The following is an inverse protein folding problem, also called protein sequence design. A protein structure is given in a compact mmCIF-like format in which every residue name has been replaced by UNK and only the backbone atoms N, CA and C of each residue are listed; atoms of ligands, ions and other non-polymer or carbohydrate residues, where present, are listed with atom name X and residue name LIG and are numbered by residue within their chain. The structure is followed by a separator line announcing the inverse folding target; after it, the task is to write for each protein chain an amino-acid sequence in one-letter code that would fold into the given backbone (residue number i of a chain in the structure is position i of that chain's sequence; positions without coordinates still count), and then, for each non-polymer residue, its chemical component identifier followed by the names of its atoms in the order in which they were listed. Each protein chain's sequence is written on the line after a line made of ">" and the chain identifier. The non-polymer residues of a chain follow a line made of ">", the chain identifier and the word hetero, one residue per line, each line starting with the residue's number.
data_IF_445281607918
#
_entry.id   IF_445281607918
#
_cell.length_a   1.000
_cell.length_b   1.000
_cell.length_c   1.000
_cell.angle_alpha   90.00
_cell.angle_beta   90.00
_cell.angle_gamma   90.00
#
_symmetry.space_group_name_H-M   'P 1'
#
loop_
_entity.id
_entity.type
_entity.pdbx_description
1 polymer ?
#
# COMPACT_ATOMS: atom_id res chain seq x y z
N UNK A 1 -42.42 11.30 60.54
CA UNK A 1 -41.58 11.94 60.31
C UNK A 1 -41.75 12.76 58.92
N UNK A 2 -42.30 14.33 59.38
CA UNK A 2 -43.68 15.03 58.45
C UNK A 2 -42.56 15.77 57.37
N UNK A 3 -43.38 15.65 55.70
CA UNK A 3 -43.57 16.73 54.92
C UNK A 3 -43.10 17.51 54.61
N UNK A 4 -42.55 18.12 53.31
CA UNK A 4 -43.45 19.27 53.02
C UNK A 4 -42.70 20.66 52.40
N UNK A 5 -42.18 20.53 51.14
CA UNK A 5 -42.77 22.26 49.93
C UNK A 5 -41.38 23.22 49.81
N UNK A 6 -41.50 23.29 48.54
CA UNK A 6 -40.43 24.13 47.61
C UNK A 6 -41.44 25.52 48.31
N UNK A 7 -40.69 26.82 47.95
CA UNK A 7 -41.72 27.85 46.35
C UNK A 7 -40.63 28.09 45.58
N UNK A 8 -41.06 29.33 45.09
CA UNK A 8 -41.84 29.25 43.53
C UNK A 8 -41.46 29.87 42.14
N UNK A 9 -41.87 29.42 40.90
CA UNK A 9 -42.06 30.19 39.92
C UNK A 9 -42.54 31.42 39.33
N UNK A 10 -43.12 32.01 38.72
CA UNK A 10 -43.76 33.14 37.36
C UNK A 10 -43.87 34.14 38.12
N UNK A 11 -44.18 35.38 37.39
CA UNK A 11 -44.67 35.98 35.85
C UNK A 11 -44.70 37.35 35.52
N UNK A 12 -43.66 37.62 34.47
CA UNK A 12 -44.65 38.14 33.54
C UNK A 12 -44.77 40.06 33.49
N UNK A 13 -44.24 40.41 31.88
CA UNK A 13 -45.08 41.97 31.46
C UNK A 13 -45.02 43.03 31.99
N UNK A 14 -44.45 44.22 31.24
CA UNK A 14 -44.88 44.61 29.81
C UNK A 14 -43.74 45.66 29.55
N UNK A 15 -43.19 45.73 28.44
CA UNK A 15 -42.70 46.81 27.47
C UNK A 15 -42.11 47.91 27.15
N UNK A 16 -40.96 48.29 26.38
CA UNK A 16 -40.83 49.22 26.06
C UNK A 16 -39.89 50.30 25.69
N UNK A 17 -38.67 50.45 25.11
CA UNK A 17 -38.09 51.37 24.16
C UNK A 17 -36.93 52.53 24.74
N UNK A 18 -35.71 52.27 25.16
CA UNK A 18 -35.46 53.17 23.65
C UNK A 18 -33.49 53.16 24.36
N UNK A 19 -32.83 52.62 22.86
CA UNK A 19 -31.29 53.49 22.63
C UNK A 19 -30.11 52.76 23.58
N UNK A 20 -29.49 51.39 22.74
CA UNK A 20 -27.91 51.20 23.15
C UNK A 20 -27.39 52.27 22.42
N UNK A 21 -25.90 53.02 23.58
CA UNK A 21 -24.54 53.39 23.10
C UNK A 21 -23.63 51.99 23.16
N UNK A 22 -22.62 52.21 21.86
CA UNK A 22 -21.78 50.87 21.94
C UNK A 22 -20.69 50.37 22.50
N UNK A 23 -20.40 49.31 22.98
CA UNK A 23 -18.71 48.97 23.56
C UNK A 23 -17.82 48.97 22.31
N UNK A 24 -16.58 49.69 22.62
CA UNK A 24 -15.62 49.27 22.00
C UNK A 24 -14.73 47.94 21.68
N UNK A 25 -14.79 47.32 20.61
CA UNK A 25 -13.71 46.29 20.35
C UNK A 25 -12.46 46.47 19.52
N UNK A 26 -11.15 46.12 20.50
CA UNK A 26 -9.91 46.07 19.94
C UNK A 26 -10.13 45.53 18.68
N UNK A 27 -9.69 46.27 17.23
CA UNK A 27 -8.97 45.81 16.63
C UNK A 27 -8.10 45.42 16.40
N UNK A 28 -7.72 43.29 16.22
CA UNK A 28 -6.30 43.10 15.50
C UNK A 28 -5.79 43.57 14.44
N UNK A 29 -4.76 43.90 14.40
CA UNK A 29 -3.96 44.79 13.08
C UNK A 29 -4.27 43.72 11.82
N UNK A 30 -4.74 44.13 11.25
CA UNK A 30 -4.78 43.10 9.22
C UNK A 30 -3.70 43.36 9.01
N UNK A 31 -2.96 41.71 8.81
CA UNK A 31 -2.09 41.76 7.86
C UNK A 31 -1.74 42.44 6.46
N UNK A 32 -1.05 43.07 6.22
CA UNK A 32 -0.62 43.92 5.43
C UNK A 32 -0.21 42.74 4.47
N UNK A 33 -0.47 42.57 3.05
CA UNK A 33 -0.02 42.12 2.16
C UNK A 33 0.41 42.81 1.20
N UNK A 34 2.01 42.80 1.34
CA UNK A 34 2.67 43.68 0.82
C UNK A 34 2.97 43.14 -0.63
N UNK A 35 2.35 43.45 -1.89
CA UNK A 35 2.88 43.41 -3.00
C UNK A 35 3.86 44.65 -3.49
N UNK A 36 5.30 43.59 -3.46
CA UNK A 36 6.46 44.75 -4.18
C UNK A 36 6.14 45.21 -6.05
N UNK A 37 5.53 45.10 -6.37
CA UNK A 37 5.38 44.84 -8.03
C UNK A 37 3.73 45.12 -8.29
N UNK A 38 2.97 46.02 -7.48
CA UNK A 38 1.59 45.91 -7.79
C UNK A 38 1.55 47.01 -8.99
N UNK A 39 1.02 46.24 -10.06
CA UNK A 39 0.55 46.80 -10.87
C UNK A 39 1.87 47.02 -12.30
N UNK A 40 2.91 46.13 -11.98
CA UNK A 40 3.83 46.39 -12.66
C UNK A 40 3.37 45.50 -14.45
N UNK A 41 4.11 46.28 -15.39
CA UNK A 41 4.33 44.89 -16.34
C UNK A 41 5.50 44.86 -16.79
N UNK A 42 5.87 43.27 -16.98
CA UNK A 42 7.57 43.02 -17.45
C UNK A 42 8.28 43.61 -16.87
N UNK A 43 8.31 43.20 -14.58
CA UNK A 43 9.67 43.86 -13.85
C UNK A 43 10.53 42.43 -14.59
N UNK A 44 11.55 43.23 -14.64
CA UNK A 44 13.36 42.47 -14.78
C UNK A 44 13.98 42.22 -13.76
N UNK A 45 14.19 41.49 -13.31
CA UNK A 45 15.28 41.32 -11.89
C UNK A 45 16.70 40.63 -12.58
N UNK A 46 17.58 41.62 -12.21
CA UNK A 46 19.31 40.63 -12.72
C UNK A 46 20.02 41.18 -11.37
N UNK A 47 20.64 39.74 -11.02
CA UNK A 47 21.68 39.82 -9.76
C UNK A 47 21.01 40.27 -8.77
N UNK A 48 20.05 40.25 -7.94
CA UNK A 48 19.44 40.33 -7.01
C UNK A 48 19.95 38.81 -6.22
N UNK A 49 19.95 39.39 -4.49
CA UNK A 49 19.89 38.73 -3.48
C UNK A 49 18.49 38.63 -2.39
N UNK A 50 17.27 37.78 -2.56
CA UNK A 50 16.96 38.00 -1.37
C UNK A 50 16.81 37.02 -0.29
N UNK A 51 16.21 37.79 0.99
CA UNK A 51 16.84 36.91 1.81
C UNK A 51 15.69 37.51 2.98
N UNK A 52 14.71 35.88 3.07
CA UNK A 52 13.26 35.67 3.93
C UNK A 52 13.68 35.21 5.31
N UNK A 53 13.50 36.29 6.14
CA UNK A 53 13.92 36.23 7.59
C UNK A 53 12.74 35.36 8.40
N UNK A 54 11.73 34.88 7.77
CA UNK A 54 10.52 34.24 8.66
C UNK A 54 9.89 33.23 7.53
N UNK A 55 9.27 32.33 7.64
CA UNK A 55 8.34 31.01 6.67
C UNK A 55 7.27 31.78 6.42
N UNK A 56 7.13 32.66 5.40
CA UNK A 56 6.24 32.49 4.52
C UNK A 56 6.14 31.54 3.16
N UNK A 57 5.01 31.16 3.09
CA UNK A 57 5.01 30.08 1.97
C UNK A 57 5.23 30.64 0.53
N UNK A 58 6.26 30.39 -0.32
CA UNK A 58 5.95 31.46 -1.71
C UNK A 58 4.64 30.61 -2.29
N UNK A 59 4.07 31.37 -2.42
CA UNK A 59 2.66 30.67 -3.63
C UNK A 59 3.03 31.77 -4.34
N UNK A 60 3.31 30.75 -5.51
CA UNK A 60 3.45 31.15 -7.07
C UNK A 60 2.39 30.99 -7.80
N UNK A 61 1.03 32.50 -7.75
CA UNK A 61 0.21 32.09 -8.61
C UNK A 61 0.27 32.16 -9.75
N UNK A 62 0.53 30.66 -10.31
CA UNK A 62 0.63 31.01 -12.13
C UNK A 62 -0.79 30.83 -12.18
N UNK A 63 -1.27 32.04 -12.78
CA UNK A 63 -2.77 32.04 -13.43
C UNK A 63 -2.65 31.42 -14.78
N UNK A 64 -3.14 30.40 -14.88
CA UNK A 64 -3.87 29.78 -16.14
C UNK A 64 -2.73 28.26 -16.68
N UNK A 65 -1.18 28.42 -15.59
CA UNK A 65 -0.82 27.11 -16.16
C UNK A 65 -1.31 25.96 -15.54
N UNK A 66 -2.18 24.57 -16.19
CA UNK A 66 -2.34 23.48 -15.41
C UNK A 66 -1.07 22.73 -14.47
N UNK A 67 -1.29 23.02 -13.18
CA UNK A 67 -0.41 21.58 -12.75
C UNK A 67 0.43 20.87 -13.84
N UNK A 68 1.61 20.97 -13.65
CA UNK A 68 2.14 19.61 -14.88
C UNK A 68 1.94 18.42 -13.69
N UNK A 69 1.95 18.07 -12.64
CA UNK A 69 1.20 17.12 -11.88
C UNK A 69 0.20 16.64 -11.55
N UNK A 70 -0.86 17.67 -11.97
CA UNK A 70 -2.09 17.62 -12.07
C UNK A 70 -2.52 16.02 -12.81
N UNK A 71 -2.52 15.86 -13.77
CA UNK A 71 -2.30 14.83 -15.00
C UNK A 71 -1.77 13.41 -14.69
N UNK A 72 -0.60 13.77 -14.01
CA UNK A 72 -0.26 12.61 -12.96
C UNK A 72 -0.94 11.54 -11.72
N UNK A 73 -1.60 13.01 -10.96
CA UNK A 73 -2.37 12.63 -9.95
C UNK A 73 -3.81 11.94 -10.52
N UNK A 74 -4.28 12.28 -11.74
CA UNK A 74 -5.42 11.68 -12.41
C UNK A 74 -5.32 10.47 -12.44
N UNK A 75 -3.97 9.75 -12.62
CA UNK A 75 -3.72 8.53 -13.05
C UNK A 75 -3.46 7.88 -11.80
N UNK A 76 -3.45 8.12 -10.74
CA UNK A 76 -2.84 7.53 -9.42
C UNK A 76 -4.11 6.34 -9.25
N UNK A 77 -3.66 5.56 -8.73
CA UNK A 77 -4.64 4.24 -8.49
C UNK A 77 -4.71 4.05 -6.89
N UNK A 78 -5.45 5.12 -6.04
CA UNK A 78 -5.30 5.28 -4.85
C UNK A 78 -5.24 3.97 -4.53
N UNK A 79 -6.61 3.07 -4.86
CA UNK A 79 -7.07 1.45 -4.10
C UNK A 79 -5.63 0.16 -4.51
N UNK A 80 -5.15 0.93 -4.97
CA UNK A 80 -3.68 0.10 -5.31
C UNK A 80 -2.10 0.09 -4.36
N UNK A 81 -2.16 1.28 -3.27
CA UNK A 81 -1.27 1.74 -2.32
C UNK A 81 -1.82 0.78 -1.22
N UNK A 82 -0.74 0.70 0.14
CA UNK A 82 -0.55 -0.37 1.20
C UNK A 82 -1.73 0.22 1.90
N UNK A 83 -1.86 1.53 1.84
CA UNK A 83 -2.78 2.27 2.68
C UNK A 83 -4.19 2.84 2.61
N UNK A 84 -4.40 2.41 1.43
CA UNK A 84 -5.63 2.74 0.59
C UNK A 84 -6.61 2.00 1.35
N UNK A 85 -7.74 3.19 2.46
CA UNK A 85 -8.78 2.61 3.16
C UNK A 85 -9.98 1.97 2.12
N UNK A 86 -9.95 0.49 2.35
CA UNK A 86 -10.74 -0.34 2.16
C UNK A 86 -10.48 -0.94 1.12
N UNK A 87 -8.83 -1.52 0.91
CA UNK A 87 -9.02 -2.47 0.23
C UNK A 87 -9.23 -4.11 0.86
N UNK A 88 -10.25 -4.68 0.48
CA UNK A 88 -11.32 -5.72 0.19
C UNK A 88 -9.60 -6.94 0.92
N UNK A 89 -8.86 -6.84 -0.16
CA UNK A 89 -7.56 -7.42 -0.20
C UNK A 89 -6.56 -7.33 1.10
N UNK A 90 -6.58 -6.39 2.01
CA UNK A 90 -6.13 -6.16 3.11
C UNK A 90 -5.40 -7.06 4.32
N UNK A 91 -4.89 -8.87 3.33
CA UNK A 91 -4.54 -9.37 4.20
C UNK A 91 -3.02 -9.45 4.16
N UNK A 92 -2.75 -9.30 5.63
CA UNK A 92 -0.95 -9.34 6.07
C UNK A 92 -1.02 -11.19 6.74
N UNK A 93 0.57 -11.13 6.87
CA UNK A 93 0.75 -12.60 7.60
C UNK A 93 0.37 -12.64 8.83
N UNK A 94 -0.09 -14.34 9.53
CA UNK A 94 -0.64 -13.90 10.66
C UNK A 94 0.49 -14.19 11.45
N UNK A 95 0.79 -13.31 12.82
CA UNK A 95 1.93 -13.05 13.36
C UNK A 95 2.31 -14.68 14.08
N UNK A 96 3.99 -15.20 13.58
CA UNK A 96 4.60 -16.54 13.66
C UNK A 96 4.64 -17.13 12.52
N UNK A 97 3.88 -16.76 11.46
CA UNK A 97 3.89 -17.44 9.86
C UNK A 97 4.65 -17.19 8.84
N UNK A 98 5.33 -17.48 8.44
CA UNK A 98 5.90 -16.89 6.79
C UNK A 98 7.58 -16.17 7.35
N UNK A 99 8.08 -16.48 8.77
CA UNK A 99 9.10 -15.66 9.22
C UNK A 99 10.09 -16.12 8.68
N UNK A 100 10.95 -17.47 8.03
CA UNK A 100 11.95 -17.46 7.20
C UNK A 100 11.98 -16.97 6.00
N UNK A 101 10.89 -16.46 5.11
CA UNK A 101 10.58 -15.60 4.07
C UNK A 101 10.86 -14.54 4.40
N UNK A 102 9.68 -14.21 5.18
CA UNK A 102 10.27 -12.77 5.32
C UNK A 102 11.28 -12.00 5.89
N UNK A 103 12.10 -12.92 6.83
CA UNK A 103 13.66 -13.06 7.28
C UNK A 103 14.57 -12.51 6.07
N UNK A 104 14.63 -13.60 4.81
CA UNK A 104 15.45 -13.45 3.74
C UNK A 104 14.79 -12.37 3.50
N UNK A 105 13.43 -11.87 3.12
CA UNK A 105 13.37 -10.31 2.28
C UNK A 105 14.10 -9.47 3.36
N UNK A 106 13.80 -9.34 4.17
CA UNK A 106 14.58 -8.10 5.06
C UNK A 106 16.02 -8.38 5.48
N UNK A 107 16.72 -8.93 5.22
CA UNK A 107 18.02 -9.58 5.07
C UNK A 107 18.90 -8.75 3.94
N UNK A 108 17.83 -9.34 2.27
CA UNK A 108 18.30 -8.84 0.77
C UNK A 108 17.70 -7.04 0.83
N UNK A 109 16.69 -6.76 1.76
CA UNK A 109 16.44 -5.10 1.65
C UNK A 109 17.71 -4.64 1.92
N UNK A 110 18.64 -5.22 3.00
CA UNK A 110 19.76 -4.96 3.88
C UNK A 110 20.87 -4.81 3.25
N UNK A 111 20.60 -5.49 2.27
CA UNK A 111 22.31 -5.88 1.58
C UNK A 111 22.61 -6.71 1.97
N UNK A 112 22.27 -7.51 3.34
CA UNK A 112 23.28 -8.84 3.71
C UNK A 112 22.84 -10.38 3.41
N UNK A 113 21.84 -10.50 2.68
CA UNK A 113 22.25 -11.84 2.05
C UNK A 113 22.94 -12.67 1.11
N UNK A 114 23.97 -11.75 0.90
CA UNK A 114 25.34 -12.11 -0.19
C UNK A 114 25.04 -11.95 -1.55
N UNK A 115 23.75 -11.66 -1.76
CA UNK A 115 22.94 -11.87 -3.25
C UNK A 115 23.86 -10.31 -3.94
N UNK A 116 24.11 -10.53 -5.18
CA UNK A 116 24.31 -9.21 -5.98
C UNK A 116 23.16 -8.94 -6.54
N UNK A 117 22.01 -9.11 -6.38
CA UNK A 117 20.64 -9.08 -6.65
C UNK A 117 19.82 -8.03 -6.43
N UNK A 118 19.56 -6.87 -7.29
CA UNK A 118 18.35 -5.35 -7.22
C UNK A 118 17.10 -6.22 -6.92
N UNK A 119 16.49 -7.32 -7.86
CA UNK A 119 15.02 -7.60 -8.00
C UNK A 119 14.78 -9.05 -7.36
N UNK A 120 14.33 -9.15 -6.28
CA UNK A 120 13.30 -10.40 -6.23
C UNK A 120 12.12 -10.35 -6.71
N UNK A 121 12.00 -12.05 -7.00
CA UNK A 121 10.43 -12.57 -7.52
C UNK A 121 9.89 -13.33 -6.77
N UNK A 122 8.64 -13.25 -5.90
CA UNK A 122 8.39 -13.79 -5.20
C UNK A 122 7.16 -14.46 -5.71
N UNK A 123 7.32 -15.60 -6.00
CA UNK A 123 6.55 -17.10 -7.28
C UNK A 123 5.98 -18.02 -5.96
N UNK A 124 4.59 -17.86 -6.63
CA UNK A 124 4.17 -19.28 -5.66
C UNK A 124 2.25 -19.20 -6.48
N UNK A 125 2.23 -20.22 -6.08
CA UNK A 125 0.55 -20.52 -6.20
C UNK A 125 -0.45 -19.66 -5.80
N UNK A 126 -1.65 -19.70 -6.52
CA UNK A 126 -3.16 -18.82 -5.98
C UNK A 126 -2.94 -19.36 -4.28
N UNK A 127 -3.18 -18.48 -3.50
CA UNK A 127 -3.92 -18.82 -2.01
C UNK A 127 -2.48 -18.98 -1.30
N UNK A 128 -1.29 -19.38 -1.67
CA UNK A 128 -0.24 -19.15 -1.04
C UNK A 128 0.23 -18.17 0.19
N UNK A 129 -0.40 -16.85 -0.42
CA UNK A 129 0.00 -15.85 0.61
C UNK A 129 1.17 -14.45 0.05
N UNK A 130 1.50 -14.80 -1.16
CA UNK A 130 2.29 -14.01 -1.51
C UNK A 130 1.72 -12.94 -1.42
N UNK A 131 0.71 -12.51 -1.29
CA UNK A 131 0.13 -10.50 -1.04
C UNK A 131 0.39 -10.55 0.14
N UNK A 132 0.00 -11.32 1.09
CA UNK A 132 -0.07 -11.09 2.45
C UNK A 132 1.67 -10.76 2.93
N UNK A 133 2.37 -11.93 2.47
CA UNK A 133 3.91 -11.24 2.70
C UNK A 133 4.70 -10.22 2.27
N UNK A 134 4.13 -9.68 0.60
CA UNK A 134 4.46 -8.17 0.13
C UNK A 134 3.58 -7.03 1.22
N UNK A 135 2.46 -6.96 1.89
CA UNK A 135 1.53 -6.09 2.78
C UNK A 135 2.08 -6.63 4.14
N UNK A 136 3.01 -7.72 4.37
CA UNK A 136 3.55 -7.64 5.71
C UNK A 136 5.10 -7.02 5.30
N UNK A 137 5.48 -7.57 4.53
CA UNK A 137 7.04 -6.24 4.35
C UNK A 137 7.09 -4.63 4.19
N UNK A 138 5.71 -4.93 3.11
CA UNK A 138 5.70 -3.25 3.32
C UNK A 138 5.39 -2.42 4.40
N UNK A 139 4.25 -3.21 5.75
CA UNK A 139 4.06 -2.86 6.93
C UNK A 139 5.60 -2.58 8.08
N UNK A 140 6.55 -3.38 7.49
CA UNK A 140 7.77 -3.64 7.94
C UNK A 140 8.97 -2.55 7.65
N UNK A 141 8.29 -2.21 6.50
CA UNK A 141 9.13 -1.06 5.68
C UNK A 141 8.75 -0.03 6.73
N UNK A 142 7.64 0.45 6.52
CA UNK A 142 6.99 1.75 7.29
C UNK A 142 7.48 1.43 8.62
N UNK A 143 7.26 0.59 9.37
CA UNK A 143 7.91 0.75 10.82
C UNK A 143 9.32 0.50 10.99
N UNK A 144 10.10 0.45 10.12
CA UNK A 144 11.65 0.34 9.77
C UNK A 144 11.99 1.91 9.21
N UNK A 145 11.12 3.00 9.08
CA UNK A 145 11.58 3.86 8.31
C UNK A 145 12.36 3.45 7.08
N UNK A 146 12.21 2.39 6.31
CA UNK A 146 12.85 2.45 5.01
C UNK A 146 11.23 2.55 3.86
N UNK A 147 12.21 3.26 2.96
CA UNK A 147 11.62 3.95 1.55
C UNK A 147 11.09 3.15 1.17
N UNK A 148 9.59 3.31 0.90
CA UNK A 148 8.96 1.90 -0.26
C UNK A 148 7.76 2.57 -0.44
N UNK A 149 7.96 2.23 -1.90
CA UNK A 149 6.31 2.58 -2.83
C UNK A 149 5.89 1.08 -3.45
N UNK A 150 4.32 1.06 -3.09
CA UNK A 150 3.65 -0.39 -3.59
C UNK A 150 2.54 0.27 -4.87
N UNK A 151 2.49 -0.99 -5.24
CA UNK A 151 1.22 -0.85 -5.79
C UNK A 151 0.64 -2.67 -6.08
N UNK A 152 -0.55 -2.65 -5.74
CA UNK A 152 -1.14 -4.13 -5.68
C UNK A 152 -2.05 -3.99 -7.03
N UNK A 153 -1.81 -4.80 -7.84
CA UNK A 153 -2.57 -5.26 -9.14
C UNK A 153 -3.95 -6.06 -8.40
N UNK A 154 -4.85 -5.36 -8.81
CA UNK A 154 -6.33 -6.53 -8.45
C UNK A 154 -6.64 -6.37 -9.80
N UNK A 155 -6.78 -7.96 -10.35
CA UNK A 155 -7.85 -8.61 -11.14
C UNK A 155 -9.22 -7.54 -11.72
N UNK A 156 -9.94 -7.80 -11.06
CA UNK A 156 -11.41 -7.55 -10.13
C UNK A 156 -12.02 -6.04 -10.14
N UNK A 157 -10.56 -5.25 -10.02
CA UNK A 157 -10.69 -3.67 -10.11
C UNK A 157 -10.05 -2.82 -10.87
N UNK A 158 -11.19 -2.27 -11.94
CA UNK A 158 -10.48 -1.35 -13.30
C UNK A 158 -9.81 -0.15 -13.12
N UNK A 159 -9.15 -0.31 -12.03
CA UNK A 159 -8.53 1.01 -11.55
C UNK A 159 -7.47 0.62 -11.62
N UNK A 160 -6.77 -0.81 -11.28
CA UNK A 160 -5.49 -1.12 -10.63
C UNK A 160 -5.37 -2.57 -11.74
N UNK A 161 -6.04 -2.97 -12.68
CA UNK A 161 -5.80 -4.18 -13.30
C UNK A 161 -5.24 -3.89 -14.42
N UNK A 162 -4.49 -3.12 -14.86
CA UNK A 162 -3.69 -2.45 -15.86
C UNK A 162 -1.99 -1.96 -15.49
N UNK A 163 -1.04 -2.04 -16.40
CA UNK A 163 0.31 -1.42 -15.94
C UNK A 163 -0.19 0.60 -16.48
N UNK A 164 -1.28 1.22 -17.02
CA UNK A 164 -1.13 2.28 -17.04
C UNK A 164 -0.95 3.37 -15.54
N UNK A 165 -1.98 3.22 -14.19
CA UNK A 165 -1.40 3.90 -13.01
C UNK A 165 -0.21 3.42 -12.62
N UNK A 166 0.30 2.75 -13.01
CA UNK A 166 1.49 2.29 -12.29
C UNK A 166 2.85 2.89 -11.59
N UNK A 167 2.95 3.64 -12.99
CA UNK A 167 4.19 4.07 -12.14
C UNK A 167 4.04 5.66 -11.83
N UNK A 168 2.84 6.12 -12.50
CA UNK A 168 2.06 7.12 -11.62
C UNK A 168 1.84 7.43 -10.33
N UNK A 169 1.06 5.85 -9.67
CA UNK A 169 0.80 5.68 -8.36
C UNK A 169 2.47 5.48 -7.43
N UNK A 170 3.00 5.02 -8.39
CA UNK A 170 4.53 4.43 -7.74
C UNK A 170 5.41 6.25 -7.29
N UNK A 171 4.95 6.97 -7.99
CA UNK A 171 5.80 8.86 -7.77
C UNK A 171 5.13 9.17 -7.27
N UNK A 172 4.12 9.18 -6.95
CA UNK A 172 2.91 9.60 -6.17
C UNK A 172 3.76 9.34 -4.67
N UNK A 173 3.97 7.92 -4.23
CA UNK A 173 4.66 7.64 -3.07
C UNK A 173 5.62 8.10 -2.53
N UNK A 174 6.37 8.49 -3.37
CA UNK A 174 7.81 8.33 -3.78
C UNK A 174 8.20 10.30 -3.54
N UNK A 175 7.26 11.15 -4.09
CA UNK A 175 6.86 12.17 -3.79
C UNK A 175 6.68 12.64 -2.29
N UNK A 176 6.52 11.74 -1.53
CA UNK A 176 5.86 11.82 -0.43
C UNK A 176 7.25 11.53 0.73
N UNK A 177 7.75 10.40 -0.15
CA UNK A 177 9.41 9.87 0.46
C UNK A 177 10.49 10.93 0.21
N UNK A 178 10.49 11.78 -0.78
CA UNK A 178 11.67 12.27 -1.57
C UNK A 178 11.46 13.57 -2.14
N UNK A 179 10.49 14.95 -1.31
CA UNK A 179 10.50 16.28 -1.98
C UNK A 179 10.88 16.67 -3.46
N UNK A 180 12.24 16.40 -3.22
CA UNK A 180 12.93 17.13 -4.45
C UNK A 180 12.42 16.39 -5.83
N UNK A 181 12.00 14.89 -5.83
CA UNK A 181 11.42 14.11 -6.87
C UNK A 181 10.33 14.88 -7.24
N UNK A 182 9.77 15.21 -6.94
CA UNK A 182 8.36 16.30 -6.93
C UNK A 182 8.58 17.71 -8.15
N UNK A 183 9.28 17.99 -7.77
CA UNK A 183 9.87 19.51 -8.63
C UNK A 183 10.80 18.83 -9.85
N UNK A 184 11.44 17.96 -9.56
CA UNK A 184 12.37 17.49 -11.08
C UNK A 184 11.19 16.55 -12.23
N UNK A 185 10.25 16.03 -11.61
CA UNK A 185 9.29 15.19 -12.18
C UNK A 185 8.53 16.35 -12.57
N UNK A 186 8.11 17.31 -11.89
CA UNK A 186 6.92 18.32 -12.76
C UNK A 186 7.61 19.18 -13.56
N UNK A 187 8.70 19.01 -13.43
CA UNK A 187 9.56 20.09 -14.77
C UNK A 187 9.92 19.11 -15.82
N UNK A 188 10.12 17.85 -15.64
CA UNK A 188 9.61 16.85 -16.68
C UNK A 188 8.44 17.08 -17.38
N UNK A 189 7.60 16.92 -16.81
CA UNK A 189 6.13 16.70 -17.29
C UNK A 189 5.71 17.93 -18.14
N UNK A 190 6.29 19.07 -17.36
CA UNK A 190 5.95 20.55 -18.07
C UNK A 190 6.57 20.81 -19.72
N UNK A 191 7.80 20.06 -20.14
CA UNK A 191 8.13 19.84 -21.08
C UNK A 191 7.85 18.37 -22.10
N UNK A 192 7.55 17.77 -21.25
CA UNK A 192 6.92 15.96 -22.04
C UNK A 192 5.88 15.52 -21.38
N UNK A 193 4.52 16.71 -21.61
CA UNK A 193 3.45 16.21 -21.10
C UNK A 193 3.25 14.67 -21.60
N UNK A 194 3.25 14.29 -22.68
CA UNK A 194 2.87 12.92 -23.54
C UNK A 194 4.04 11.89 -22.64
N UNK A 195 4.79 11.68 -21.72
CA UNK A 195 5.58 11.10 -21.14
C UNK A 195 4.40 9.95 -20.49
N UNK A 196 3.90 10.73 -19.55
CA UNK A 196 2.41 9.45 -18.78
C UNK A 196 1.40 8.63 -19.40
N UNK A 197 1.49 9.12 -21.01
CA UNK A 197 0.91 8.17 -21.90
C UNK A 197 2.16 6.92 -22.67
N UNK A 198 3.62 7.56 -22.31
CA UNK A 198 4.55 6.38 -23.13
C UNK A 198 4.60 5.44 -22.72
N UNK A 199 5.42 4.45 -23.61
CA UNK A 199 5.83 3.17 -23.11
C UNK A 199 6.29 3.13 -21.30
N UNK A 200 5.98 2.01 -20.98
CA UNK A 200 6.36 1.63 -19.37
C UNK A 200 7.39 2.30 -19.22
N UNK A 201 8.24 1.45 -20.51
CA UNK A 201 9.87 1.58 -20.07
C UNK A 201 10.52 3.28 -20.28
N UNK A 202 9.71 4.13 -21.04
CA UNK A 202 10.36 5.19 -21.06
C UNK A 202 9.80 6.04 -19.95
N UNK A 203 8.67 5.45 -19.35
CA UNK A 203 7.54 6.14 -17.95
C UNK A 203 8.95 5.96 -16.98
N UNK A 204 9.67 4.53 -17.06
CA UNK A 204 10.15 4.27 -15.49
C UNK A 204 11.45 5.01 -16.14
N UNK A 205 12.20 4.96 -17.22
CA UNK A 205 13.88 6.00 -17.34
C UNK A 205 13.40 6.73 -16.93
N UNK A 206 12.34 7.90 -17.48
CA UNK A 206 12.32 9.48 -17.37
C UNK A 206 11.84 9.79 -16.13
N UNK A 207 11.11 9.18 -15.95
CA UNK A 207 9.97 9.55 -14.86
C UNK A 207 10.18 9.24 -13.24
N UNK A 208 11.24 7.84 -13.24
CA UNK A 208 11.61 7.38 -11.89
C UNK A 208 13.48 7.64 -12.28
N UNK A 209 13.98 6.74 -13.11
CA UNK A 209 14.91 6.50 -12.78
C UNK A 209 16.13 8.19 -13.27
N UNK A 210 16.06 8.94 -14.41
CA UNK A 210 16.83 9.89 -14.31
C UNK A 210 16.35 10.89 -13.18
N UNK A 211 14.99 11.22 -12.79
CA UNK A 211 15.08 12.26 -11.91
C UNK A 211 15.71 12.19 -10.59
N UNK A 212 15.81 10.95 -10.01
CA UNK A 212 16.30 10.39 -8.84
C UNK A 212 18.27 10.38 -9.37
N UNK A 213 18.80 10.29 -10.06
CA UNK A 213 19.98 9.81 -10.54
C UNK A 213 20.39 11.64 -10.12
N UNK A 214 19.97 12.52 -11.10
CA UNK A 214 20.47 13.83 -11.19
C UNK A 214 20.13 14.68 -9.66
N UNK A 215 19.51 14.10 -8.42
CA UNK A 215 19.71 14.85 -7.26
C UNK A 215 20.18 14.33 -6.28
N UNK A 216 21.04 15.11 -5.57
CA UNK A 216 22.59 14.63 -4.59
C UNK A 216 21.52 13.80 -3.55
N UNK A 217 22.45 13.22 -3.13
CA UNK A 217 21.65 12.10 -1.76
C UNK A 217 22.80 12.59 -0.95
N UNK A 218 23.57 13.28 -0.11
CA UNK A 218 24.64 13.55 1.05
C UNK A 218 24.40 12.66 1.56
N UNK A 219 25.84 12.28 1.93
CA UNK A 219 26.12 10.42 2.08
C UNK A 219 25.60 10.57 3.81
N UNK A 220 25.15 11.22 4.28
CA UNK A 220 24.69 10.96 6.13
C UNK A 220 23.26 11.02 6.00
N UNK A 221 22.74 11.12 4.61
CA UNK A 221 20.91 11.39 4.22
C UNK A 221 20.34 9.81 4.64
N UNK A 222 19.09 10.07 5.38
CA UNK A 222 18.45 8.64 5.23
C UNK A 222 17.80 8.59 3.63
N UNK A 223 17.94 9.64 2.78
CA UNK A 223 18.00 8.93 1.21
C UNK A 223 18.94 8.77 0.35
N UNK A 224 20.04 7.97 0.80
CA UNK A 224 20.98 7.27 0.56
C UNK A 224 20.37 5.33 0.42
N UNK A 225 19.59 5.74 1.57
CA UNK A 225 18.49 3.92 1.65
C UNK A 225 17.99 3.59 0.29
N UNK A 226 17.47 2.57 -0.11
CA UNK A 226 17.40 2.28 -1.70
C UNK A 226 15.77 2.15 -0.90
N UNK A 227 14.99 2.35 -2.33
CA UNK A 227 13.46 2.68 -2.37
C UNK A 227 13.47 1.42 -2.73
N UNK A 228 12.74 0.67 -1.69
CA UNK A 228 12.13 -0.38 -2.13
C UNK A 228 10.68 -0.38 -3.17
N UNK A 229 10.96 -0.91 -4.74
CA UNK A 229 9.42 -0.78 -5.03
C UNK A 229 8.59 -2.52 -4.87
N UNK A 230 7.54 -2.37 -4.25
CA UNK A 230 6.91 -3.82 -4.01
C UNK A 230 6.15 -3.68 -5.02
N UNK A 231 5.63 -4.56 -5.65
CA UNK A 231 4.80 -4.78 -6.53
C UNK A 231 3.95 -6.24 -6.80
N UNK A 232 2.78 -6.21 -6.02
CA UNK A 232 1.82 -7.37 -5.95
C UNK A 232 1.23 -7.08 -7.14
N UNK A 233 0.83 -9.18 -7.53
CA UNK A 233 -0.11 -9.74 -8.13
C UNK A 233 0.12 -9.47 -9.59
N UNK A 234 1.44 -9.49 -10.22
CA UNK A 234 1.72 -9.00 -11.25
C UNK A 234 1.05 -9.58 -12.67
N UNK A 235 0.53 -11.09 -11.97
CA UNK A 235 -0.15 -11.94 -12.90
C UNK A 235 -2.03 -11.35 -13.10
N UNK A 236 -2.24 -10.58 -11.80
CA UNK A 236 -3.70 -9.93 -12.36
C UNK A 236 -3.43 -8.48 -12.68
N UNK A 237 -2.66 -8.48 -13.62
CA UNK A 237 -2.15 -7.37 -14.82
C UNK A 237 -2.96 -7.85 -15.99
N UNK A 238 -4.18 -7.13 -16.60
CA UNK A 238 -4.78 -7.43 -17.52
C UNK A 238 -4.30 -7.99 -18.47
N UNK A 239 -4.89 -9.38 -18.99
CA UNK A 239 -4.04 -10.45 -20.12
C UNK A 239 -4.36 -10.16 -21.38
N UNK A 240 -4.99 -9.02 -21.97
CA UNK A 240 -5.05 -8.71 -23.52
C UNK A 240 -3.60 -8.49 -23.87
N UNK A 241 -2.97 -8.00 -23.01
CA UNK A 241 -1.26 -7.98 -23.02
C UNK A 241 -0.54 -8.31 -22.09
N UNK A 242 -0.14 -9.83 -22.01
CA UNK A 242 1.12 -10.40 -22.07
C UNK A 242 1.84 -10.00 -21.86
N UNK A 243 2.13 -8.92 -22.97
CA UNK A 243 3.07 -7.89 -23.30
C UNK A 243 3.26 -6.83 -22.10
N UNK A 244 2.46 -6.83 -21.62
CA UNK A 244 2.59 -5.37 -20.01
C UNK A 244 3.13 -6.32 -19.39
N UNK A 245 2.92 -7.31 -18.93
CA UNK A 245 3.79 -8.23 -17.57
C UNK A 245 5.18 -8.09 -18.02
N UNK A 246 5.65 -8.68 -18.93
CA UNK A 246 6.86 -8.45 -19.61
C UNK A 246 7.42 -6.99 -19.80
N UNK A 247 6.92 -5.90 -19.99
CA UNK A 247 7.59 -4.80 -20.38
C UNK A 247 7.87 -4.13 -19.11
N UNK A 248 6.71 -4.28 -17.90
CA UNK A 248 7.00 -4.11 -16.42
C UNK A 248 8.24 -4.65 -16.20
N UNK A 249 8.61 -5.87 -16.06
CA UNK A 249 9.63 -7.16 -15.85
C UNK A 249 11.00 -6.18 -16.27
N UNK A 250 11.10 -5.96 -17.56
CA UNK A 250 12.12 -5.52 -18.40
C UNK A 250 12.77 -3.83 -17.87
N UNK A 251 11.30 -2.90 -17.88
CA UNK A 251 11.77 -1.50 -17.17
C UNK A 251 12.43 -1.78 -15.81
N UNK A 252 11.83 -2.65 -14.84
CA UNK A 252 12.46 -3.27 -13.42
C UNK A 252 14.12 -3.36 -13.66
N UNK A 253 13.89 -4.41 -14.30
CA UNK A 253 15.20 -4.94 -14.36
C UNK A 253 16.29 -3.98 -15.12
N UNK A 254 16.15 -2.96 -15.74
CA UNK A 254 16.70 -2.06 -16.48
C UNK A 254 17.08 -0.61 -14.83
N UNK A 255 15.75 -0.44 -14.43
CA UNK A 255 15.71 0.37 -13.19
C UNK A 255 16.76 -0.05 -12.61
N UNK A 256 16.74 -1.21 -11.94
CA UNK A 256 17.39 -2.15 -10.75
C UNK A 256 18.94 -2.11 -11.58
N UNK A 257 19.26 -1.83 -12.21
CA UNK A 257 20.87 -2.14 -12.91
C UNK A 257 21.29 -1.39 -13.26
N UNK A 258 21.05 0.01 -13.19
CA UNK A 258 21.37 0.95 -13.76
C UNK A 258 23.07 1.74 -12.46
N UNK A 259 23.57 1.78 -13.07
CA UNK A 259 24.83 2.14 -12.03
C UNK A 259 24.26 3.20 -11.11
N UNK A 260 24.56 3.36 -9.93
CA UNK A 260 24.12 4.24 -8.82
C UNK A 260 22.47 3.69 -8.58
N UNK A 261 21.75 3.31 -9.55
CA UNK A 261 20.22 3.16 -8.94
C UNK A 261 19.84 2.94 -7.83
N UNK A 262 19.01 3.98 -7.13
CA UNK A 262 18.99 3.90 -5.67
C UNK A 262 17.22 2.75 -5.63
N UNK A 263 17.35 1.67 -6.49
CA UNK A 263 16.11 0.77 -6.50
C UNK A 263 16.07 -0.30 -6.25
N UNK A 264 15.49 -1.19 -5.00
CA UNK A 264 14.91 -2.25 -5.22
C UNK A 264 13.99 -2.60 -5.73
N UNK A 265 13.51 -4.07 -6.84
CA UNK A 265 12.26 -4.74 -6.72
C UNK A 265 12.13 -5.78 -6.31
N UNK A 266 10.80 -5.72 -5.28
CA UNK A 266 10.09 -6.78 -5.51
C UNK A 266 9.16 -7.30 -5.70
N UNK A 267 9.15 -8.35 -6.56
CA UNK A 267 8.10 -8.20 -7.38
C UNK A 267 6.94 -9.60 -6.98
N UNK A 268 5.76 -9.62 -7.06
CA UNK A 268 4.80 -10.83 -6.26
C UNK A 268 4.02 -11.42 -7.72
N UNK A 269 4.04 -13.01 -7.90
CA UNK A 269 3.39 -12.99 -9.02
C UNK A 269 2.90 -15.00 -9.25
N UNK A 270 2.43 -15.19 -9.99
CA UNK A 270 1.98 -16.52 -10.15
C UNK A 270 3.38 -16.75 -11.12
N UNK A 271 3.54 -18.26 -11.44
CA UNK A 271 4.76 -18.48 -11.90
C UNK A 271 4.18 -18.56 -13.37
N UNK A 272 3.59 -17.73 -14.28
CA UNK A 272 2.80 -17.81 -15.74
C UNK A 272 3.96 -18.26 -16.50
N UNK A 273 4.07 -18.90 -17.15
CA UNK A 273 4.86 -19.35 -18.90
C UNK A 273 5.57 -17.96 -19.01
N UNK A 274 5.27 -16.68 -19.84
CA UNK A 274 5.72 -15.84 -20.13
C UNK A 274 6.52 -14.99 -19.16
N UNK A 275 5.76 -14.90 -17.62
CA UNK A 275 6.91 -14.51 -16.69
C UNK A 275 7.76 -15.26 -16.42
N UNK A 276 7.82 -16.27 -16.20
CA UNK A 276 9.23 -17.49 -15.94
C UNK A 276 10.35 -16.93 -16.91
N UNK A 277 9.73 -17.47 -18.23
CA UNK A 277 10.49 -17.13 -19.26
C UNK A 277 11.00 -15.48 -19.47
N UNK A 278 10.72 -14.39 -18.64
CA UNK A 278 11.47 -13.06 -18.75
C UNK A 278 11.76 -13.35 -17.75
N UNK A 279 11.67 -13.31 -16.66
CA UNK A 279 12.78 -13.50 -15.66
C UNK A 279 13.93 -14.31 -15.38
N UNK A 280 14.37 -15.48 -16.58
CA UNK A 280 14.73 -16.75 -16.40
C UNK A 280 15.63 -15.09 -17.82
N UNK A 281 15.13 -14.69 -18.60
CA UNK A 281 16.09 -13.59 -19.18
C UNK A 281 16.54 -12.58 -19.01
N UNK A 282 16.39 -12.15 -17.61
CA UNK A 282 16.52 -10.37 -17.17
C UNK A 282 18.32 -10.99 -16.67
N UNK A 283 18.42 -9.41 -16.74
CA UNK A 283 20.38 -9.47 -16.61
C UNK A 283 20.67 -9.00 -15.21
N UNK A 284 19.42 -8.84 -14.53
CA UNK A 284 19.96 -8.26 -13.08
C UNK A 284 20.33 -9.48 -12.20
N UNK A 285 20.28 -10.22 -12.67
CA UNK A 285 20.51 -11.85 -12.14
C UNK A 285 19.62 -12.30 -10.94
N UNK A 286 17.86 -12.06 -11.41
CA UNK A 286 16.50 -11.56 -10.61
C UNK A 286 16.84 -12.88 -9.62
N UNK A 287 16.63 -12.66 -7.96
CA UNK A 287 16.56 -13.98 -7.15
C UNK A 287 15.17 -14.32 -7.00
N UNK A 288 14.99 -15.62 -7.62
CA UNK A 288 13.59 -15.97 -7.72
C UNK A 288 13.32 -16.49 -6.15
N UNK A 289 12.24 -16.57 -5.48
CA UNK A 289 12.02 -17.07 -4.23
C UNK A 289 10.81 -17.75 -3.96
N UNK A 290 10.25 -19.19 -4.78
CA UNK A 290 9.29 -20.12 -4.19
C UNK A 290 8.45 -20.32 -3.12
N UNK A 291 7.24 -19.98 -3.32
CA UNK A 291 6.41 -20.20 -1.86
C UNK A 291 6.27 -21.71 -2.24
N UNK A 292 7.29 -22.73 -1.82
CA UNK A 292 6.98 -24.24 -2.09
C UNK A 292 6.71 -24.98 -0.41
N UNK A 293 7.33 -26.16 -0.70
CA UNK A 293 7.19 -26.89 0.87
C UNK A 293 8.64 -27.17 1.13
N UNK A 294 9.77 -25.90 1.35
CA UNK A 294 11.01 -25.72 1.78
C UNK A 294 10.16 -24.37 2.47
N UNK A 295 9.63 -23.46 2.61
CA UNK A 295 9.09 -23.11 3.60
C UNK A 295 7.74 -23.43 4.37
N UNK A 296 7.60 -24.66 4.46
CA UNK A 296 6.66 -25.82 5.43
C UNK A 296 5.24 -24.98 5.84
N UNK A 297 4.44 -24.69 5.02
CA UNK A 297 3.36 -24.16 4.79
C UNK A 297 2.53 -24.53 5.52
N UNK A 298 2.23 -26.10 5.87
CA UNK A 298 1.50 -26.46 6.60
C UNK A 298 2.10 -26.77 8.26
N UNK A 299 3.02 -26.11 8.83
CA UNK A 299 3.66 -25.57 10.06
C UNK A 299 2.90 -24.15 10.07
N UNK A 300 2.97 -23.38 9.16
CA UNK A 300 2.42 -22.01 9.49
C UNK A 300 1.17 -21.58 9.09
N UNK A 301 0.33 -23.13 8.52
CA UNK A 301 -0.99 -22.87 8.20
C UNK A 301 -1.58 -23.34 9.57
N UNK A 302 -1.24 -24.58 10.37
CA UNK A 302 -1.74 -24.79 11.96
C UNK A 302 -1.30 -23.82 13.05
N UNK A 303 -0.08 -22.65 12.81
CA UNK A 303 0.21 -21.72 13.54
C UNK A 303 -1.15 -20.44 13.43
N UNK A 304 -1.38 -20.45 12.03
CA UNK A 304 -2.27 -19.66 11.79
C UNK A 304 -3.87 -20.19 12.46
N UNK A 305 -4.27 -21.43 11.99
CA UNK A 305 -5.72 -22.26 12.67
C UNK A 305 -5.84 -22.38 13.70
N UNK A 306 -4.75 -22.44 14.88
CA UNK A 306 -4.52 -22.46 16.61
C UNK A 306 -4.98 -21.42 16.81
N UNK A 307 -4.29 -20.21 15.92
CA UNK A 307 -4.79 -18.83 16.35
C UNK A 307 -6.19 -18.41 16.16
N UNK A 308 -6.93 -18.50 15.25
CA UNK A 308 -8.14 -18.59 14.48
C UNK A 308 -9.45 -19.38 15.24
N UNK A 309 -8.96 -20.21 15.78
CA UNK A 309 -10.06 -21.16 16.34
C UNK A 309 -9.51 -20.50 17.91
N UNK A 310 -8.74 -20.28 18.53
CA UNK A 310 -8.77 -19.44 19.77
C UNK A 310 -9.61 -18.47 20.13
N UNK A 311 -9.64 -17.75 18.56
CA UNK A 311 -10.03 -16.24 18.53
C UNK A 311 -11.76 -16.94 18.63
N UNK A 312 -12.32 -17.69 17.49
CA UNK A 312 -13.56 -18.18 17.54
C UNK A 312 -14.19 -18.63 18.85
N UNK A 313 -13.38 -19.63 19.70
CA UNK A 313 -14.01 -19.89 21.07
C UNK A 313 -14.07 -18.87 21.80
N UNK A 314 -13.52 -17.59 21.60
CA UNK A 314 -13.45 -16.58 22.88
C UNK A 314 -14.85 -15.64 21.92
N UNK A 315 -14.58 -15.53 20.96
CA UNK A 315 -15.81 -14.29 19.98
C UNK A 315 -16.80 -14.93 19.51
N UNK A 316 -17.34 -16.11 19.57
CA UNK A 316 -18.53 -16.77 18.66
C UNK A 316 -19.71 -16.64 19.99
N UNK A 317 -21.11 -16.59 19.39
CA UNK A 317 -22.14 -16.03 19.82
C UNK A 317 -22.53 -17.18 20.89
N UNK A 318 -22.25 -18.17 20.07
CA UNK A 318 -22.38 -19.37 20.31
C UNK A 318 -21.26 -20.50 20.74
N UNK A 319 -20.12 -19.85 21.28
CA UNK A 319 -19.08 -20.51 21.88
C UNK A 319 -19.25 -21.03 23.44
N UNK A 320 -20.52 -20.74 24.20
CA UNK A 320 -20.60 -21.11 25.24
C UNK A 320 -21.73 -22.59 24.97
N UNK A 321 -21.27 -22.87 23.45
CA UNK A 321 -22.32 -24.43 23.61
C UNK A 321 -21.13 -25.34 22.72
N UNK A 322 -20.14 -24.56 22.99
CA UNK A 322 -19.23 -25.87 22.44
C UNK A 322 -18.06 -26.67 23.69
N UNK A 323 -17.92 -27.93 23.19
CA UNK A 323 -17.45 -28.80 24.28
C UNK A 323 -16.00 -28.02 24.48
N UNK A 324 -15.57 -28.26 25.67
CA UNK A 324 -14.23 -27.74 26.28
C UNK A 324 -12.97 -28.42 25.47
N UNK A 325 -13.30 -29.81 25.20
CA UNK A 325 -12.45 -30.09 23.92
C UNK A 325 -12.42 -29.49 22.80
N UNK A 326 -13.22 -29.37 22.48
CA UNK A 326 -13.35 -28.49 20.82
C UNK A 326 -12.17 -26.97 21.01
N UNK A 327 -11.66 -26.82 19.83
CA UNK A 327 -11.06 -27.70 18.70
C UNK A 327 -10.41 -29.64 18.94
N UNK A 328 -10.50 -29.99 18.93
CA UNK A 328 -10.02 -31.17 19.30
C UNK A 328 -8.61 -31.18 17.89
N UNK A 329 -7.87 -32.32 18.13
CA UNK A 329 -6.49 -32.51 17.27
C UNK A 329 -6.77 -33.16 16.01
N UNK A 330 -7.66 -33.45 15.70
CA UNK A 330 -8.49 -34.02 14.52
C UNK A 330 -8.94 -32.79 13.82
N UNK A 331 -9.70 -32.25 14.60
CA UNK A 331 -10.41 -30.70 13.79
C UNK A 331 -9.06 -29.90 13.47
N UNK A 332 -8.00 -29.69 14.13
CA UNK A 332 -6.97 -28.98 13.40
C UNK A 332 -6.14 -29.79 12.39
N UNK A 333 -6.05 -31.16 12.18
CA UNK A 333 -5.22 -31.58 11.64
C UNK A 333 -6.50 -31.39 9.99
N UNK A 334 -7.77 -31.60 10.20
CA UNK A 334 -8.72 -31.83 9.05
C UNK A 334 -8.69 -30.23 8.72
N UNK A 335 -8.14 -29.20 8.69
CA UNK A 335 -8.14 -28.08 7.93
C UNK A 335 -7.08 -28.22 7.49
N UNK A 336 -5.92 -28.01 8.18
CA UNK A 336 -4.27 -28.38 7.87
C UNK A 336 -4.30 -29.33 6.68
N UNK A 337 -4.97 -30.61 6.96
CA UNK A 337 -4.32 -31.18 5.68
C UNK A 337 -5.15 -31.37 4.08
N UNK A 338 -6.61 -30.45 4.66
CA UNK A 338 -7.60 -30.13 3.75
C UNK A 338 -6.63 -28.75 2.74
N UNK A 339 -6.08 -28.28 3.71
CA UNK A 339 -5.61 -26.81 2.82
C UNK A 339 -4.00 -27.19 2.12
N UNK A 340 -3.78 -28.22 1.50
CA UNK A 340 -2.52 -28.75 0.76
C UNK A 340 -2.08 -27.13 0.43
N UNK A 341 -1.50 -26.64 1.97
CA UNK A 341 -0.38 -25.83 2.19
C UNK A 341 -1.03 -24.42 1.05
N UNK A 342 -2.17 -24.28 1.23
CA UNK A 342 -2.91 -23.03 0.71
C UNK A 342 -3.64 -22.19 1.74
N UNK A 343 -3.15 -21.73 1.88
CA UNK A 343 -3.62 -20.42 3.24
C UNK A 343 -4.94 -19.75 2.55
N UNK A 344 -5.46 -19.93 1.45
CA UNK A 344 -6.59 -19.67 1.19
C UNK A 344 -8.08 -20.11 2.00
N UNK A 345 -7.49 -21.76 1.58
CA UNK A 345 -8.45 -22.38 2.50
C UNK A 345 -8.83 -22.47 3.62
N UNK A 346 -7.82 -22.39 4.72
CA UNK A 346 -7.57 -22.20 5.92
C UNK A 346 -8.36 -21.24 6.15
N UNK A 347 -7.75 -19.55 5.61
CA UNK A 347 -8.57 -18.33 5.88
C UNK A 347 -10.32 -18.34 5.56
N UNK A 348 -10.69 -18.99 4.15
CA UNK A 348 -12.02 -19.06 4.00
C UNK A 348 -13.00 -20.03 5.15
N UNK A 349 -12.35 -21.59 5.63
CA UNK A 349 -12.77 -22.15 6.12
C UNK A 349 -13.05 -20.77 8.10
N UNK A 350 -11.80 -20.71 8.29
CA UNK A 350 -11.74 -19.82 9.66
C UNK A 350 -12.77 -19.02 9.37
N UNK A 351 -13.32 -17.80 8.49
CA UNK A 351 -13.62 -16.79 8.16
C UNK A 351 -15.58 -17.14 8.32
N UNK A 352 -15.43 -18.57 7.82
CA UNK A 352 -16.61 -18.93 7.53
C UNK A 352 -17.53 -19.53 9.51
N UNK A 353 -16.39 -20.39 9.51
CA UNK A 353 -17.01 -20.67 11.37
C UNK A 353 -17.11 -19.13 12.05
N UNK A 354 -16.19 -17.98 12.13
CA UNK A 354 -16.68 -16.59 12.83
C UNK A 354 -17.90 -16.06 12.43
N UNK A 355 -18.20 -16.27 11.26
CA UNK A 355 -19.09 -15.42 10.69
C UNK A 355 -21.03 -16.18 10.74
N UNK A 356 -20.49 -17.56 10.74
CA UNK A 356 -21.65 -18.49 10.48
C UNK A 356 -22.60 -18.60 11.55
N UNK A 357 -23.82 -18.05 11.34
CA UNK A 357 -24.96 -18.28 12.59
C UNK A 357 -25.11 -19.60 12.91
N UNK A 358 -24.67 -20.68 12.47
CA UNK A 358 -24.72 -21.57 13.48
C UNK A 358 -23.53 -21.98 14.12
N UNK A 359 -24.11 -23.42 14.97
CA UNK A 359 -22.17 -23.67 15.80
C UNK A 359 -21.08 -24.14 14.62
N UNK A 360 -19.50 -23.11 15.33
CA UNK A 360 -18.54 -23.58 14.83
C UNK A 360 -18.17 -24.95 14.99
N UNK A 361 -18.46 -25.81 15.49
CA UNK A 361 -18.96 -27.29 15.07
C UNK A 361 -18.86 -27.90 13.49
N UNK A 362 -20.64 -27.50 13.87
CA UNK A 362 -21.25 -27.85 12.67
C UNK A 362 -20.72 -27.27 11.40
N UNK A 363 -20.11 -26.03 11.33
CA UNK A 363 -19.47 -25.35 10.15
C UNK A 363 -18.43 -26.25 9.72
N UNK A 364 -17.35 -26.51 10.67
CA UNK A 364 -16.33 -26.81 10.69
C UNK A 364 -16.38 -28.44 9.65
N UNK A 365 -17.46 -29.13 10.33
CA UNK A 365 -17.67 -30.56 9.72
C UNK A 365 -17.88 -30.22 8.64
N UNK A 366 -19.21 -29.77 8.30
CA UNK A 366 -19.64 -29.20 7.00
C UNK A 366 -18.52 -28.63 6.17
N UNK A 367 -17.64 -27.83 6.08
CA UNK A 367 -16.51 -27.22 5.31
C UNK A 367 -15.45 -28.19 5.17
N UNK A 368 -15.42 -29.33 6.06
CA UNK A 368 -14.32 -30.77 5.98
C UNK A 368 -14.98 -31.60 5.53
N UNK A 369 -16.26 -31.93 5.24
CA UNK A 369 -16.83 -32.92 4.49
C UNK A 369 -15.97 -33.86 3.44
N UNK A 370 -16.23 -34.93 3.25
CA UNK A 370 -16.02 -35.01 1.76
C UNK A 370 -16.75 -34.63 0.90
N UNK A 371 -16.23 -34.36 -0.22
CA UNK A 371 -17.18 -34.07 -1.65
C UNK A 371 -17.81 -35.78 -1.84
N UNK A 372 -19.11 -35.53 -1.78
CA UNK A 372 -19.97 -36.62 -1.87
C UNK A 372 -20.32 -36.59 -3.73
N UNK A 373 -19.65 -36.96 -4.23
CA UNK A 373 -19.73 -37.24 -5.54
C UNK A 373 -21.07 -37.92 -6.08
N UNK A 374 -21.83 -37.69 -7.08
CA UNK A 374 -23.10 -38.49 -7.45
C UNK A 374 -22.65 -40.07 -7.62
N UNK A 375 -23.65 -40.59 -6.65
CA UNK A 375 -22.87 -42.31 -6.64
C UNK A 375 -23.25 -42.82 -8.02
N UNK A 376 -22.68 -43.46 -8.71
CA UNK A 376 -22.66 -44.13 -9.88
C UNK A 376 -23.71 -45.04 -9.37
N UNK A 377 -25.00 -44.58 -10.15
CA UNK A 377 -25.61 -46.08 -10.31
C UNK A 377 -25.36 -47.00 -11.65
#
# INVERSE_FOLDING_TARGET
>A
MSTITYPPSSSASNRDNHSAMPRYKLKRPKRANISFFKNAKNPYVKNSSFTVSHTTNVYVSSDGVSDPLKRLYDQVAQNAILNAGGRADEVKCYPGTREEVIGLMDRWMDGKDGAASNMMWLSGPAGSGKSAIVQTIAERCKQRGVQAASFFFFRADPTRCTARPLVATLLYQIFELYPPARQAVAAILSNHPLLLTASIQDQFNQLLLTPLQDIPRPVESPARRPIVLLIDGLDECNSEQKSSQRQILQALDRLVMQNGSPFLALVASRPEPHIMMTVNKLASLVKPVYLDDQYAPEKDIRVFVTGEFSNIKRSHHLAHLLSDDWPSDEDYESVVKKSSGQFIFAATVMRYLGESPASPKLSLDTSVAPLVGPLEE
#
